data_IF_460362268659
#
_entry.id   IF_460362268659
#
_cell.length_a   1.000
_cell.length_b   1.000
_cell.length_c   1.000
_cell.angle_alpha   90.00
_cell.angle_beta   90.00
_cell.angle_gamma   90.00
#
_symmetry.space_group_name_H-M   'P 1'
#
loop_
_entity.id
_entity.type
_entity.pdbx_description
1 polymer ?
#
# COMPACT_ATOMS: atom_id res chain seq x y z
N UNK A 1 -6.25 -3.42 5.84
CA UNK A 1 -6.37 -4.85 7.13
C UNK A 1 -5.72 -3.96 8.36
N UNK A 2 -6.86 -4.51 9.65
CA UNK A 2 -6.86 -4.35 10.70
C UNK A 2 -5.43 -3.75 11.02
N UNK A 3 -4.40 -3.43 12.25
CA UNK A 3 -3.26 -3.87 12.38
C UNK A 3 -3.02 -5.54 13.52
N UNK A 4 -4.43 -5.30 14.33
CA UNK A 4 -4.15 -6.06 15.29
C UNK A 4 -4.68 -7.72 14.21
N UNK A 5 -4.88 -7.60 13.38
CA UNK A 5 -5.19 -9.15 12.70
C UNK A 5 -3.87 -9.55 12.28
N UNK A 6 -2.70 -8.07 11.53
CA UNK A 6 -1.25 -8.48 11.09
C UNK A 6 -0.04 -9.32 11.96
N UNK A 7 0.25 -10.53 11.31
CA UNK A 7 1.69 -10.58 11.96
C UNK A 7 2.53 -10.95 10.59
N UNK A 8 3.60 -10.90 11.23
CA UNK A 8 4.83 -11.26 10.35
C UNK A 8 5.16 -12.55 10.91
N UNK A 9 5.46 -13.53 9.74
CA UNK A 9 5.67 -14.97 10.31
C UNK A 9 7.06 -15.71 10.03
N UNK A 10 8.09 -14.67 9.39
CA UNK A 10 9.23 -14.92 9.56
C UNK A 10 10.53 -13.58 9.05
N UNK A 11 11.41 -13.51 9.40
CA UNK A 11 12.32 -12.26 8.68
C UNK A 11 12.30 -11.48 9.44
N UNK A 12 13.72 -10.48 8.80
CA UNK A 12 13.49 -9.66 10.19
C UNK A 12 13.70 -7.93 9.01
N UNK A 13 12.34 -7.39 9.09
CA UNK A 13 11.73 -6.13 7.90
C UNK A 13 12.98 -4.75 8.23
N UNK A 14 13.42 -4.07 7.28
CA UNK A 14 13.60 -3.09 7.65
C UNK A 14 12.72 -1.94 7.37
N UNK A 15 12.59 -0.57 7.97
CA UNK A 15 11.86 0.35 7.99
C UNK A 15 12.14 1.68 6.92
N UNK A 16 11.72 2.57 6.47
CA UNK A 16 12.35 3.52 5.55
C UNK A 16 10.50 4.76 6.25
N UNK A 17 10.79 5.53 6.50
CA UNK A 17 9.59 6.92 6.83
C UNK A 17 10.00 7.86 5.81
N UNK A 18 8.95 8.17 5.11
CA UNK A 18 8.86 9.25 4.39
C UNK A 18 7.32 10.28 4.51
N UNK A 19 7.81 11.33 4.08
CA UNK A 19 6.11 12.55 4.09
C UNK A 19 4.91 11.65 3.08
N UNK A 20 3.67 11.68 2.89
CA UNK A 20 3.13 11.09 1.84
C UNK A 20 2.28 13.35 1.56
N UNK A 21 2.31 13.38 0.22
CA UNK A 21 1.80 13.80 -0.46
C UNK A 21 0.78 15.30 0.93
N UNK A 22 -0.33 14.07 1.41
CA UNK A 22 -0.99 14.83 2.58
C UNK A 22 -0.08 15.69 3.83
N UNK A 23 1.45 15.52 3.77
CA UNK A 23 2.06 15.97 4.87
C UNK A 23 2.53 14.82 6.08
N UNK A 24 1.76 13.67 6.11
CA UNK A 24 1.52 12.62 7.10
C UNK A 24 3.21 11.86 7.08
N UNK A 25 3.30 10.63 8.03
CA UNK A 25 4.51 10.04 8.08
C UNK A 25 3.75 8.76 7.50
N UNK A 26 4.36 8.40 6.14
CA UNK A 26 4.32 6.67 5.79
C UNK A 26 5.57 6.10 6.21
N UNK A 27 4.94 5.20 6.78
CA UNK A 27 6.39 4.08 7.24
C UNK A 27 5.97 2.70 6.12
N UNK A 28 7.13 3.09 5.70
CA UNK A 28 7.42 1.78 4.33
C UNK A 28 8.05 0.51 5.04
N UNK A 29 8.25 -0.71 5.10
CA UNK A 29 8.53 -1.80 5.46
C UNK A 29 8.90 -2.54 4.41
N UNK A 30 10.20 -3.06 4.27
CA UNK A 30 10.74 -3.81 3.25
C UNK A 30 11.41 -4.98 3.71
N UNK A 31 11.56 -6.50 2.83
CA UNK A 31 12.83 -7.33 3.42
C UNK A 31 13.93 -6.69 3.46
N UNK A 32 14.47 -7.11 4.58
CA UNK A 32 16.16 -6.19 5.00
C UNK A 32 17.35 -6.98 3.61
N UNK A 33 16.77 -8.27 3.31
CA UNK A 33 17.96 -9.10 2.60
C UNK A 33 18.02 -8.41 0.89
N UNK A 34 16.61 -8.42 0.55
CA UNK A 34 16.21 -8.76 -0.65
C UNK A 34 15.84 -7.00 -1.18
N UNK A 35 15.19 -6.18 -0.58
CA UNK A 35 14.38 -5.24 -0.48
C UNK A 35 12.77 -5.57 -0.94
N UNK A 36 12.44 -5.95 -0.54
CA UNK A 36 10.76 -6.49 -1.51
C UNK A 36 9.72 -5.57 -0.55
N UNK A 37 9.11 -4.95 -0.58
CA UNK A 37 8.14 -4.50 -0.22
C UNK A 37 6.83 -5.23 0.50
N UNK A 38 7.02 -5.04 1.66
CA UNK A 38 6.33 -5.96 2.75
C UNK A 38 4.50 -5.29 3.09
N UNK A 39 5.09 -4.15 3.59
CA UNK A 39 3.58 -3.61 3.76
C UNK A 39 3.55 -1.77 4.25
N UNK A 40 2.68 -0.95 4.74
CA UNK A 40 3.22 0.44 5.13
C UNK A 40 1.75 0.69 6.08
N UNK A 41 2.28 1.43 6.65
CA UNK A 41 1.64 1.99 8.27
C UNK A 41 1.41 3.63 7.88
N UNK A 42 0.49 4.57 7.48
CA UNK A 42 -0.13 5.42 8.03
C UNK A 42 -0.12 6.32 9.33
N UNK A 43 0.86 7.09 9.74
CA UNK A 43 0.44 8.14 11.13
C UNK A 43 -0.96 8.39 11.51
N UNK A 44 -1.62 8.88 10.76
CA UNK A 44 -2.86 9.20 11.13
C UNK A 44 -4.14 7.85 10.45
N UNK A 45 -3.96 6.74 10.33
CA UNK A 45 -4.00 5.45 10.98
C UNK A 45 -3.95 4.26 11.29
N UNK A 46 -2.99 4.35 12.78
CA UNK A 46 -2.04 3.36 13.02
C UNK A 46 -2.69 2.13 13.28
N UNK A 47 -4.18 2.15 13.57
CA UNK A 47 -5.23 1.02 13.30
C UNK A 47 -5.06 -0.16 12.18
N UNK A 48 -4.52 0.71 10.81
CA UNK A 48 -4.42 -0.40 9.42
C UNK A 48 -3.74 -0.62 9.36
N UNK A 49 -3.05 -1.55 8.61
CA UNK A 49 -2.03 -1.83 7.72
C UNK A 49 -2.23 -2.43 6.34
N UNK A 50 -1.67 -1.31 5.46
CA UNK A 50 -1.36 -1.41 3.99
C UNK A 50 -0.58 -2.71 3.66
N UNK A 51 -0.89 -4.60 3.13
CA UNK A 51 -0.40 -5.19 2.95
C UNK A 51 -0.06 -5.20 1.30
N UNK A 52 1.19 -5.43 0.59
CA UNK A 52 1.16 -5.83 -0.07
C UNK A 52 0.71 -7.40 -0.59
N UNK A 53 -0.29 -6.74 -1.66
CA UNK A 53 -0.94 -8.42 -1.78
C UNK A 53 0.08 -9.38 -2.46
N UNK A 54 1.22 -9.16 -3.25
CA UNK A 54 1.91 -10.50 -3.77
C UNK A 54 2.94 -11.02 -2.13
N UNK A 55 2.56 -10.57 -1.09
CA UNK A 55 3.55 -11.10 -0.06
C UNK A 55 2.49 -12.25 0.55
N UNK A 56 1.17 -12.36 0.19
CA UNK A 56 0.67 -13.57 0.65
C UNK A 56 1.11 -14.91 -0.39
N UNK A 57 0.88 -16.00 0.24
CA UNK A 57 1.36 -17.22 -0.82
C UNK A 57 0.45 -17.83 -1.95
N UNK A 58 -1.09 -17.28 -1.22
CA UNK A 58 -1.72 -17.19 -2.53
C UNK A 58 -2.31 -16.03 -2.76
N UNK A 59 -2.19 -15.23 -3.73
CA UNK A 59 -2.40 -13.68 -4.01
C UNK A 59 -3.93 -13.86 -4.97
N UNK A 60 -4.04 -15.10 -5.50
CA UNK A 60 -5.34 -14.94 -6.15
C UNK A 60 -6.63 -14.63 -6.42
N UNK A 61 -6.99 -14.63 -5.00
CA UNK A 61 -8.33 -14.29 -4.25
C UNK A 61 -8.73 -12.66 -4.70
N UNK A 62 -7.61 -11.73 -4.99
CA UNK A 62 -7.52 -10.25 -4.92
C UNK A 62 -7.63 -10.13 -5.90
N UNK A 63 -8.65 -8.70 -5.80
CA UNK A 63 -9.45 -8.23 -6.78
C UNK A 63 -9.05 -6.83 -6.57
N UNK A 64 -8.46 -5.76 -7.45
CA UNK A 64 -8.39 -4.61 -7.24
C UNK A 64 -9.90 -3.63 -7.22
N UNK A 65 -9.83 -2.74 -5.96
CA UNK A 65 -11.49 -2.12 -6.11
C UNK A 65 -11.17 -0.84 -6.76
N UNK A 66 -9.86 -0.24 -6.64
CA UNK A 66 -9.79 1.31 -7.54
C UNK A 66 -8.66 1.43 -7.99
N UNK A 67 -8.14 2.03 -8.49
CA UNK A 67 -6.62 3.12 -8.92
C UNK A 67 -6.84 4.94 -8.86
N UNK A 68 -5.74 4.55 -7.87
CA UNK A 68 -5.65 6.03 -7.23
C UNK A 68 -4.43 6.86 -7.39
N UNK A 69 -4.28 7.88 -7.78
CA UNK A 69 -2.95 8.51 -7.94
C UNK A 69 -2.77 8.66 -9.89
N UNK A 70 -3.75 8.24 -10.22
CA UNK A 70 -4.04 7.87 -12.10
C UNK A 70 -3.28 9.36 -12.94
N UNK A 71 -3.29 10.39 -11.95
CA UNK A 71 -2.77 11.97 -12.62
C UNK A 71 -1.49 11.46 -13.11
N UNK A 72 -0.20 10.78 -12.08
CA UNK A 72 1.19 10.43 -12.23
C UNK A 72 1.01 9.22 -13.41
N UNK A 73 -0.06 8.46 -13.68
CA UNK A 73 -0.19 7.37 -14.69
C UNK A 73 0.56 7.24 -15.77
N UNK A 74 1.23 6.48 -16.57
CA UNK A 74 2.28 6.85 -17.90
C UNK A 74 1.51 6.11 -18.93
N UNK A 75 1.23 6.69 -20.76
CA UNK A 75 0.49 5.66 -21.45
C UNK A 75 1.01 4.35 -21.33
N UNK A 76 1.86 3.84 -20.98
CA UNK A 76 2.14 2.39 -20.95
C UNK A 76 1.27 1.82 -19.66
N UNK A 77 1.03 2.56 -18.93
CA UNK A 77 0.08 2.16 -17.86
C UNK A 77 -1.30 1.38 -17.98
N UNK A 78 -1.12 0.35 -17.75
CA UNK A 78 -2.45 -0.48 -18.40
C UNK A 78 -3.16 -0.50 -16.83
N UNK A 79 -4.52 -0.24 -16.66
CA UNK A 79 -5.35 -0.34 -15.31
C UNK A 79 -6.33 -0.60 -16.00
N UNK A 80 -7.25 -1.84 -14.97
CA UNK A 80 -8.48 -2.22 -15.04
C UNK A 80 -9.58 -0.96 -15.01
N UNK A 81 -10.00 -0.89 -16.35
CA UNK A 81 -11.36 0.64 -16.34
C UNK A 81 -12.48 0.49 -15.82
N UNK A 82 -12.42 -0.97 -15.18
CA UNK A 82 -13.99 -1.45 -14.65
C UNK A 82 -14.02 -0.84 -13.40
N UNK A 83 -12.72 -0.32 -12.68
CA UNK A 83 -12.76 -0.41 -11.09
C UNK A 83 -13.09 1.37 -11.32
N UNK A 84 -13.17 1.70 -9.87
CA UNK A 84 -12.81 3.84 -10.38
C UNK A 84 -11.53 4.13 -9.90
N UNK A 85 -11.39 5.36 -10.63
CA UNK A 85 -10.58 6.02 -10.74
C UNK A 85 -10.10 7.04 -9.64
N UNK A 86 -8.91 7.72 -9.22
CA UNK A 86 -8.61 8.39 -8.88
C UNK A 86 -7.96 9.95 -8.78
N UNK A 87 -7.49 10.66 -9.17
CA UNK A 87 -6.28 11.35 -9.24
C UNK A 87 -5.29 11.49 -8.08
N UNK A 88 -5.92 11.69 -7.19
CA UNK A 88 -5.22 11.43 -5.89
C UNK A 88 -5.48 10.26 -5.19
N UNK A 89 -5.88 10.61 -3.75
CA UNK A 89 -6.85 9.87 -2.82
C UNK A 89 -8.00 9.78 -3.12
N UNK A 90 -8.43 8.26 -3.08
CA UNK A 90 -9.90 8.31 -2.65
C UNK A 90 -10.85 9.52 -2.00
N UNK A 91 -12.38 9.63 -2.42
CA UNK A 91 -12.51 10.65 -1.87
C UNK A 91 -12.89 10.48 -0.53
N UNK A 92 -12.50 11.25 0.11
CA UNK A 92 -12.57 11.47 1.94
C UNK A 92 -10.91 11.05 2.27
N UNK A 93 -10.40 10.44 1.54
CA UNK A 93 -9.40 9.70 2.15
C UNK A 93 -8.06 10.19 1.41
N UNK A 94 -7.22 11.07 2.75
CA UNK A 94 -6.00 11.29 2.55
C UNK A 94 -4.79 11.07 3.81
N UNK A 95 -3.69 10.08 2.92
CA UNK A 95 -2.68 9.42 3.64
C UNK A 95 -1.59 10.04 4.39
#
# INVERSE_FOLDING_TARGET
>A
MPAAEFRLTQGAPKRYIAKSDAGNDITRVFCGDCGTPLYVQVSTRPDIVGVRVCTFDDPSWFRPEANIFVKSAQPWDHMDSSVPAFATYPTGRAY
#
